data_IF_963386400911
#
_entry.id   IF_963386400911
#
_cell.length_a   1.000
_cell.length_b   1.000
_cell.length_c   1.000
_cell.angle_alpha   90.00
_cell.angle_beta   90.00
_cell.angle_gamma   90.00
#
_symmetry.space_group_name_H-M   'P 1'
#
loop_
_entity.id
_entity.type
_entity.pdbx_description
1 polymer ?
#
# COMPACT_ATOMS: atom_id res chain seq x y z
N UNK A 1 1.18 9.72 -6.50
CA UNK A 1 2.15 9.01 -7.22
C UNK A 1 2.40 9.40 -8.69
N UNK A 2 3.19 8.70 -9.58
CA UNK A 2 3.08 8.41 -10.90
C UNK A 2 2.58 7.18 -11.30
N UNK A 3 2.07 7.46 -12.56
CA UNK A 3 1.97 6.06 -13.45
C UNK A 3 2.56 5.20 -13.49
N UNK A 4 4.05 4.90 -13.40
CA UNK A 4 5.09 3.81 -12.96
C UNK A 4 4.88 3.12 -11.73
N UNK A 5 4.21 3.60 -10.62
CA UNK A 5 4.55 2.72 -9.52
C UNK A 5 3.68 1.70 -9.63
N UNK A 6 1.99 2.11 -10.35
CA UNK A 6 1.09 0.92 -10.22
C UNK A 6 1.73 0.09 -11.47
N UNK A 7 2.18 0.15 -12.76
CA UNK A 7 2.69 -0.75 -13.78
C UNK A 7 3.67 -1.67 -12.96
N UNK A 8 4.48 -0.93 -11.60
CA UNK A 8 5.37 -1.64 -11.15
C UNK A 8 4.88 -2.69 -9.64
N UNK A 9 3.67 -2.77 -9.61
CA UNK A 9 3.00 -3.22 -8.51
C UNK A 9 2.72 -4.80 -9.20
N UNK A 10 1.98 -4.37 -11.13
CA UNK A 10 1.82 -5.05 -11.43
C UNK A 10 2.01 -6.37 -11.49
N UNK A 11 3.64 -5.70 -12.34
CA UNK A 11 4.54 -6.83 -12.36
C UNK A 11 5.13 -7.54 -10.86
N UNK A 12 5.07 -7.30 -9.94
CA UNK A 12 5.32 -7.86 -8.89
C UNK A 12 4.71 -9.44 -8.90
N UNK A 13 5.55 -10.80 -8.22
CA UNK A 13 4.61 -11.72 -7.51
C UNK A 13 3.74 -10.96 -6.74
N UNK A 14 2.58 -12.09 -6.84
CA UNK A 14 1.45 -12.28 -5.93
C UNK A 14 1.90 -12.25 -4.14
N UNK A 15 3.29 -12.81 -3.99
CA UNK A 15 3.74 -13.24 -2.68
C UNK A 15 4.52 -12.20 -2.13
N UNK A 16 5.45 -11.70 -3.19
CA UNK A 16 5.92 -10.04 -3.30
C UNK A 16 4.73 -9.01 -2.47
N UNK A 17 3.74 -8.94 -3.33
CA UNK A 17 2.51 -7.97 -3.28
C UNK A 17 2.10 -7.91 -1.59
N UNK A 18 1.93 -9.52 -1.31
CA UNK A 18 1.42 -9.64 0.27
C UNK A 18 2.50 -9.13 1.45
N UNK A 19 3.67 -9.41 0.93
CA UNK A 19 4.66 -9.04 1.55
C UNK A 19 4.78 -7.42 2.11
N UNK A 20 4.62 -6.84 1.06
CA UNK A 20 4.71 -5.17 0.60
C UNK A 20 3.52 -5.27 1.68
N UNK A 21 2.46 -5.23 1.17
CA UNK A 21 1.06 -5.20 2.18
C UNK A 21 1.20 -4.86 3.51
N UNK A 22 1.58 -5.60 4.05
CA UNK A 22 2.17 -5.91 5.43
C UNK A 22 3.37 -5.30 5.76
N UNK A 23 4.25 -4.86 5.29
CA UNK A 23 5.05 -3.46 5.41
C UNK A 23 4.43 -1.95 5.58
N UNK A 24 3.80 -2.07 4.45
CA UNK A 24 2.94 -1.07 4.23
C UNK A 24 1.69 -0.37 5.66
N UNK A 25 1.16 -1.95 6.25
CA UNK A 25 0.31 -2.08 7.35
C UNK A 25 1.23 -1.31 8.05
N UNK A 26 2.68 -1.69 8.60
CA UNK A 26 3.58 -1.88 9.74
C UNK A 26 3.83 -0.20 9.85
N UNK A 27 4.42 0.01 8.92
CA UNK A 27 4.23 1.58 8.53
C UNK A 27 3.45 2.36 8.79
N UNK A 28 2.14 2.01 8.80
CA UNK A 28 0.90 3.16 9.08
C UNK A 28 1.47 3.22 10.58
N UNK A 29 0.96 2.14 10.89
CA UNK A 29 1.22 2.05 12.54
C UNK A 29 2.01 2.98 13.57
N UNK A 30 3.52 2.40 12.52
CA UNK A 30 4.98 3.77 13.07
C UNK A 30 4.42 5.20 12.77
N UNK A 31 3.98 5.25 11.86
CA UNK A 31 3.88 6.88 11.48
C UNK A 31 2.72 7.29 11.91
N UNK A 32 1.56 6.56 12.55
CA UNK A 32 0.75 6.87 14.05
C UNK A 32 0.98 6.99 14.72
N UNK A 33 2.24 6.58 15.67
CA UNK A 33 2.82 6.68 16.95
C UNK A 33 3.37 7.63 17.00
N UNK A 34 4.31 8.26 16.10
CA UNK A 34 5.22 9.52 15.27
C UNK A 34 4.25 10.73 15.62
N UNK A 35 3.49 10.04 14.74
CA UNK A 35 2.31 11.93 14.64
C UNK A 35 1.45 11.71 16.06
N UNK A 36 0.97 10.90 17.04
CA UNK A 36 0.57 10.87 18.36
C UNK A 36 1.63 11.38 19.57
N UNK A 37 2.83 11.35 18.58
CA UNK A 37 3.97 11.87 19.93
C UNK A 37 4.85 12.93 19.34
N UNK A 38 3.82 13.72 18.15
CA UNK A 38 4.12 15.06 17.78
C UNK A 38 5.67 15.04 17.10
N UNK A 39 5.99 13.68 16.46
CA UNK A 39 7.55 13.73 15.70
C UNK A 39 7.16 13.73 14.60
N UNK A 40 6.03 13.46 13.77
CA UNK A 40 5.43 13.70 12.94
C UNK A 40 3.91 15.05 12.62
N UNK A 41 4.01 15.66 11.86
CA UNK A 41 3.72 17.06 11.52
C UNK A 41 3.21 16.80 10.02
N UNK A 42 3.81 16.66 9.14
CA UNK A 42 3.01 15.76 7.63
C UNK A 42 2.11 14.90 7.48
N UNK A 43 0.54 15.17 7.52
CA UNK A 43 -0.20 14.36 7.44
C UNK A 43 -0.32 13.48 6.22
N UNK A 44 0.24 14.24 5.19
CA UNK A 44 0.07 13.29 3.43
C UNK A 44 0.57 12.45 3.93
N UNK A 45 1.64 11.68 4.31
CA UNK A 45 1.93 10.51 4.37
C UNK A 45 1.40 9.42 4.72
N UNK A 46 0.48 9.63 5.40
CA UNK A 46 -0.86 8.49 5.36
C UNK A 46 -2.22 8.49 4.59
N UNK A 47 -2.37 9.35 4.15
CA UNK A 47 -2.91 9.40 2.92
C UNK A 47 -1.77 8.67 2.01
N UNK A 48 -0.79 8.85 1.35
CA UNK A 48 0.59 8.13 0.54
C UNK A 48 0.08 6.64 1.00
N UNK A 49 0.52 6.35 1.84
CA UNK A 49 0.48 4.90 2.44
C UNK A 49 -1.23 4.06 2.54
N UNK A 50 -1.95 5.05 2.96
CA UNK A 50 -3.55 3.96 2.98
C UNK A 50 -3.54 3.86 1.17
N UNK A 51 -3.32 5.01 0.42
CA UNK A 51 -3.50 4.96 -1.20
C UNK A 51 -2.46 3.81 -1.63
N UNK A 52 -1.53 3.48 -1.48
CA UNK A 52 -0.17 2.27 -1.55
C UNK A 52 -1.08 0.97 -1.29
N UNK A 53 -1.57 0.99 -0.20
CA UNK A 53 -2.28 -0.11 0.85
C UNK A 53 -3.53 -0.60 -0.35
N UNK A 54 -4.20 0.42 -0.74
CA UNK A 54 -5.46 0.16 -1.57
C UNK A 54 -5.34 -0.33 -2.56
N UNK A 55 -4.19 -0.03 -3.22
CA UNK A 55 -4.05 -0.34 -4.66
C UNK A 55 -3.22 -1.84 -4.76
N UNK A 56 -2.46 -1.87 -3.80
CA UNK A 56 -2.02 -3.81 -3.51
C UNK A 56 -3.36 -4.42 -3.44
N UNK A 57 -3.57 -3.93 -2.39
CA UNK A 57 -5.07 -4.81 -1.95
C UNK A 57 -6.10 -5.54 -3.88
N UNK A 58 -6.15 -4.23 -4.20
CA UNK A 58 -7.08 -4.33 -5.44
C UNK A 58 -6.06 -5.02 -6.63
N UNK A 59 -4.46 -4.71 -6.42
CA UNK A 59 -4.07 -5.92 -7.82
C UNK A 59 -4.28 -7.57 -7.33
N UNK A 60 -4.32 -7.47 -6.09
CA UNK A 60 -3.95 -8.98 -4.78
C UNK A 60 -5.58 -9.47 -5.98
N UNK A 61 -6.75 -8.44 -5.10
CA UNK A 61 -8.00 -9.21 -5.73
C UNK A 61 -7.86 -9.44 -6.91
N UNK A 62 -7.74 -8.91 -7.81
CA UNK A 62 -7.76 -8.38 -9.63
C UNK A 62 -6.88 -9.94 -9.80
N UNK A 63 -5.87 -10.26 -9.23
CA UNK A 63 -4.92 -11.35 -9.35
C UNK A 63 -5.65 -12.94 -8.73
N UNK A 64 -6.62 -12.72 -8.14
CA UNK A 64 -7.21 -13.95 -7.67
C UNK A 64 -8.40 -14.05 -7.97
N UNK A 65 -9.13 -13.53 -8.63
CA UNK A 65 -10.28 -13.25 -9.02
C UNK A 65 -10.18 -13.69 -10.21
N UNK A 66 -10.53 -14.79 -11.19
CA UNK A 66 -10.26 -14.71 -12.56
C UNK A 66 -12.01 -14.15 -12.74
N UNK A 67 -11.97 -13.10 -13.59
CA UNK A 67 -13.08 -12.11 -14.39
C UNK A 67 -13.91 -13.43 -14.30
N UNK A 68 -14.94 -13.70 -13.67
CA UNK A 68 -16.27 -14.38 -14.09
C UNK A 68 -17.06 -13.42 -15.58
N UNK A 69 -17.29 -13.86 -15.94
CA UNK A 69 -17.77 -12.75 -17.56
C UNK A 69 -19.00 -12.21 -17.71
#
# INVERSE_FOLDING_TARGET
MKKSDKISYQQKDPNELKKLLTDLQKKLVEQRSKFYLGNLKDTSVFKKIKYEIALISTILSTKHEPKSN
#
